data_IF_660737907907
#
_entry.id   IF_660737907907
#
_cell.length_a   1.000
_cell.length_b   1.000
_cell.length_c   1.000
_cell.angle_alpha   90.00
_cell.angle_beta   90.00
_cell.angle_gamma   90.00
#
_symmetry.space_group_name_H-M   'P 1'
#
loop_
_entity.id
_entity.type
_entity.pdbx_description
1 polymer ?
#
# COMPACT_ATOMS: atom_id res chain seq x y z
N UNK A 1 13.31 13.79 -15.03
CA UNK A 1 12.05 12.94 -14.66
C UNK A 1 12.32 12.61 -13.28
N UNK A 2 11.25 13.42 -12.52
CA UNK A 2 12.02 12.88 -10.86
C UNK A 2 11.47 11.99 -10.41
N UNK A 3 12.84 11.39 -9.36
CA UNK A 3 13.26 10.44 -9.41
C UNK A 3 12.49 10.24 -7.61
N UNK A 4 12.14 9.39 -6.97
CA UNK A 4 11.33 9.20 -5.57
C UNK A 4 12.51 8.08 -4.82
N UNK A 5 14.10 8.29 -5.27
CA UNK A 5 15.20 7.70 -5.13
C UNK A 5 15.85 8.53 -4.45
N UNK A 6 15.50 9.62 -4.08
CA UNK A 6 16.11 10.47 -3.02
C UNK A 6 15.69 10.18 -1.48
N UNK A 7 16.86 9.97 -0.78
CA UNK A 7 16.65 9.37 1.08
C UNK A 7 15.14 10.13 1.23
N UNK A 8 15.05 11.48 1.22
CA UNK A 8 13.99 12.43 1.53
C UNK A 8 12.50 11.94 0.86
N UNK A 9 12.64 11.76 0.10
CA UNK A 9 11.69 11.09 -1.00
C UNK A 9 10.74 9.44 -0.14
N UNK A 10 11.78 8.69 -0.41
CA UNK A 10 11.75 7.13 0.67
C UNK A 10 11.18 7.20 1.45
N UNK A 11 12.38 8.13 2.49
CA UNK A 11 11.45 8.41 3.73
C UNK A 11 9.93 9.06 4.04
N UNK A 12 9.40 10.07 3.04
CA UNK A 12 7.93 9.71 3.01
C UNK A 12 7.05 9.24 2.69
N UNK A 13 7.63 8.44 1.89
CA UNK A 13 6.84 7.69 1.37
C UNK A 13 6.43 6.37 1.91
N UNK A 14 7.56 5.39 3.61
CA UNK A 14 7.40 5.07 4.48
C UNK A 14 6.50 5.80 5.51
N UNK A 15 6.48 6.93 5.67
CA UNK A 15 5.54 7.79 6.80
C UNK A 15 4.09 7.82 6.08
N UNK A 16 4.11 7.96 5.06
CA UNK A 16 2.27 8.24 4.04
C UNK A 16 1.77 6.14 4.11
N UNK A 17 3.00 5.56 4.27
CA UNK A 17 2.58 3.93 4.11
C UNK A 17 2.10 3.67 5.43
N UNK A 18 2.99 4.13 6.39
CA UNK A 18 2.47 3.21 7.60
C UNK A 18 2.01 3.94 8.48
N UNK A 19 1.19 5.38 8.11
CA UNK A 19 0.19 6.47 9.00
C UNK A 19 -0.58 5.23 8.04
N UNK A 20 -1.18 5.44 6.75
CA UNK A 20 -2.27 5.22 6.15
C UNK A 20 -2.44 3.58 5.58
N UNK A 21 -1.76 2.60 6.04
CA UNK A 21 -1.90 1.32 5.94
C UNK A 21 -2.97 0.21 5.38
N UNK A 22 -4.29 1.07 4.84
CA UNK A 22 -5.27 0.70 3.67
C UNK A 22 -5.17 1.62 2.28
N UNK A 23 -4.14 2.89 2.46
CA UNK A 23 -4.63 4.03 0.91
C UNK A 23 -4.25 2.84 -0.28
N UNK A 24 -4.45 3.52 -1.31
CA UNK A 24 -4.40 3.17 -2.26
C UNK A 24 -3.15 3.56 -2.74
N UNK A 25 -2.74 3.26 -3.91
CA UNK A 25 -1.49 3.57 -4.91
C UNK A 25 -1.90 5.30 -5.48
N UNK A 26 -2.88 5.45 -5.33
CA UNK A 26 -3.46 6.74 -6.07
C UNK A 26 -3.39 7.60 -4.60
N UNK A 27 -3.64 7.36 -3.75
CA UNK A 27 -3.32 7.78 -2.61
C UNK A 27 -2.46 8.31 -1.64
N UNK A 28 -1.71 7.34 -2.15
CA UNK A 28 -0.06 7.77 -2.23
C UNK A 28 0.68 8.34 -2.76
N UNK A 29 0.06 8.16 -3.79
CA UNK A 29 1.12 9.27 -4.48
C UNK A 29 0.53 10.90 -4.81
N UNK A 30 -1.11 10.71 -4.16
CA UNK A 30 -1.38 12.26 -3.77
C UNK A 30 -0.76 12.95 -2.66
N UNK A 31 -0.61 12.00 -1.67
CA UNK A 31 0.05 12.76 -0.17
C UNK A 31 1.70 12.82 -0.39
N UNK A 32 2.29 11.72 -1.28
CA UNK A 32 3.50 12.08 -1.00
C UNK A 32 3.82 13.40 -2.24
N UNK A 33 3.11 13.84 -3.14
CA UNK A 33 2.95 15.19 -3.87
C UNK A 33 2.68 16.46 -3.24
N UNK A 34 1.83 16.27 -2.67
CA UNK A 34 1.23 17.44 -1.66
C UNK A 34 2.32 18.16 -0.79
N UNK A 35 2.96 17.34 -0.59
CA UNK A 35 4.23 18.69 -0.18
C UNK A 35 5.52 18.47 -0.65
N UNK A 36 5.84 17.75 -1.63
CA UNK A 36 7.54 17.64 -2.66
C UNK A 36 7.20 18.77 -3.99
N UNK A 37 8.21 19.30 -4.12
CA UNK A 37 7.83 19.91 -5.58
C UNK A 37 8.12 19.36 -6.43
N UNK A 38 8.49 17.85 -6.49
CA UNK A 38 8.20 16.88 -8.12
C UNK A 38 6.90 16.14 -7.91
N UNK A 39 6.35 16.53 -8.66
CA UNK A 39 5.36 15.47 -9.43
C UNK A 39 6.15 13.85 -9.41
N UNK A 40 5.58 12.90 -8.42
CA UNK A 40 5.64 11.97 -8.55
C UNK A 40 4.32 11.27 -9.17
N UNK A 41 4.98 10.09 -10.16
CA UNK A 41 3.46 9.25 -11.01
C UNK A 41 3.12 8.16 -10.01
N UNK A 42 2.17 8.07 -9.82
CA UNK A 42 1.40 6.61 -9.68
C UNK A 42 2.48 5.21 -9.78
N UNK A 43 2.78 4.91 -11.21
CA UNK A 43 3.44 3.84 -11.37
C UNK A 43 5.05 4.09 -10.90
N UNK A 44 5.45 5.31 -10.62
CA UNK A 44 6.39 5.46 -9.95
C UNK A 44 6.83 5.09 -8.24
N UNK A 45 5.62 5.56 -7.74
CA UNK A 45 5.01 4.68 -6.47
C UNK A 45 5.06 3.69 -5.96
N UNK A 46 4.73 3.53 -7.08
CA UNK A 46 4.09 1.60 -6.64
C UNK A 46 5.07 0.85 -7.40
N UNK A 47 6.21 1.04 -8.30
CA UNK A 47 7.50 0.51 -8.28
C UNK A 47 8.62 0.31 -7.00
N UNK A 48 8.27 1.64 -6.34
CA UNK A 48 9.20 1.88 -5.09
C UNK A 48 8.54 1.44 -4.30
N UNK A 49 7.05 1.26 -3.68
CA UNK A 49 6.32 0.30 -2.99
C UNK A 49 6.78 -0.95 -3.16
N UNK A 50 6.72 -1.65 -4.30
CA UNK A 50 7.18 -3.26 -4.55
C UNK A 50 8.70 -3.41 -4.63
N UNK A 51 9.86 -2.40 -4.59
CA UNK A 51 10.93 -2.70 -4.48
C UNK A 51 11.38 -2.83 -3.10
N UNK A 52 11.35 -2.04 -2.09
CA UNK A 52 10.70 -1.54 -0.75
C UNK A 52 10.25 -2.14 0.26
N UNK A 53 9.41 -2.87 -0.53
CA UNK A 53 8.60 -3.96 0.46
C UNK A 53 7.48 -3.54 1.35
N UNK A 54 7.45 -2.29 1.05
CA UNK A 54 6.16 -1.38 1.88
C UNK A 54 5.09 -2.00 1.76
N UNK A 55 4.83 -2.20 0.69
CA UNK A 55 3.21 -2.69 -0.28
C UNK A 55 3.18 -3.93 0.88
N UNK A 56 2.20 -3.68 2.13
CA UNK A 56 1.42 -4.96 2.45
C UNK A 56 0.05 -4.62 2.33
N UNK A 57 -0.42 -4.78 0.95
CA UNK A 57 -1.80 -5.66 1.09
C UNK A 57 -2.10 -6.48 1.89
N UNK A 58 -3.53 -6.32 2.95
CA UNK A 58 -3.93 -7.59 3.55
C UNK A 58 -5.04 -7.66 2.53
N UNK A 59 -5.46 -8.75 1.89
CA UNK A 59 -6.23 -8.82 1.17
C UNK A 59 -7.65 -8.84 2.05
N UNK A 60 -8.72 -8.06 2.06
CA UNK A 60 -9.88 -7.62 2.15
C UNK A 60 -10.65 -8.81 1.60
N UNK A 61 -11.21 -9.74 3.17
CA UNK A 61 -12.01 -10.52 2.32
C UNK A 61 -13.10 -10.04 2.31
N UNK A 62 -13.78 -10.57 0.65
CA UNK A 62 -15.35 -9.91 0.52
C UNK A 62 -15.93 -10.77 1.67
N UNK A 63 -17.27 -10.96 2.23
CA UNK A 63 -18.13 -11.17 2.76
C UNK A 63 -18.30 -12.79 1.83
N UNK A 64 -18.52 -13.36 0.80
CA UNK A 64 -18.22 -14.56 0.52
C UNK A 64 -17.01 -15.27 0.92
N UNK A 65 -16.39 -15.11 0.88
CA UNK A 65 -14.88 -15.59 1.20
C UNK A 65 -14.55 -15.63 2.22
N UNK A 66 -15.17 -14.97 3.56
CA UNK A 66 -15.45 -14.86 4.81
C UNK A 66 -16.51 -15.74 5.38
N UNK A 67 -17.37 -16.35 5.06
CA UNK A 67 -18.54 -17.46 4.93
C UNK A 67 -17.38 -18.61 5.02
N UNK A 68 -17.17 -19.03 3.21
CA UNK A 68 -16.54 -20.07 2.69
C UNK A 68 -15.41 -20.44 4.19
N UNK A 69 -14.96 -19.50 4.45
CA UNK A 69 -13.40 -20.13 5.10
C UNK A 69 -13.91 -19.77 6.65
N UNK A 70 -15.17 -19.67 7.36
CA UNK A 70 -15.92 -19.96 8.48
C UNK A 70 -16.31 -21.33 8.55
N UNK A 71 -16.93 -21.71 7.35
CA UNK A 71 -17.97 -23.09 7.12
C UNK A 71 -16.63 -23.98 7.30
N UNK A 72 -15.52 -23.88 6.47
CA UNK A 72 -14.88 -24.55 6.01
C UNK A 72 -13.62 -24.83 8.04
N UNK A 73 -13.58 -23.96 9.06
CA UNK A 73 -13.08 -24.17 10.26
C UNK A 73 -14.24 -24.83 10.93
N UNK A 74 -15.71 -24.33 10.61
CA UNK A 74 -16.51 -25.08 11.82
C UNK A 74 -16.46 -26.59 10.87
N UNK A 75 -16.39 -26.90 10.39
CA UNK A 75 -16.38 -28.66 9.45
C UNK A 75 -14.88 -29.17 9.91
N UNK A 76 -14.01 -28.22 10.75
CA UNK A 76 -12.53 -29.07 10.45
C UNK A 76 -12.32 -28.33 12.35
N UNK A 77 -13.34 -28.52 13.09
CA UNK A 77 -13.02 -28.11 14.76
C UNK A 77 -13.27 -29.25 15.07
N UNK A 78 -12.46 -30.18 15.32
CA UNK A 78 -12.23 -31.34 15.95
C UNK A 78 -12.26 -31.25 17.79
#
# INVERSE_FOLDING_TARGET
RPRLTDARGERRLACVVRSNRRATVAQIAHEVNAGSDGKVSEYTVHRSLLCTGLHRHRPVLTPVHRRKRQQWACEHQN
#
